data_IF_372469585790
#
_entry.id   IF_372469585790
#
_cell.length_a   1.000
_cell.length_b   1.000
_cell.length_c   1.000
_cell.angle_alpha   90.00
_cell.angle_beta   90.00
_cell.angle_gamma   90.00
#
_symmetry.space_group_name_H-M   'P 1'
#
loop_
_entity.id
_entity.type
_entity.pdbx_description
1 polymer ?
#
# COMPACT_ATOMS: atom_id res chain seq x y z
N UNK A 1 12.44 50.49 -14.70
CA UNK A 1 12.81 49.64 -15.65
C UNK A 1 12.09 48.02 -15.08
N UNK A 2 11.82 47.07 -16.11
CA UNK A 2 11.38 46.01 -15.93
C UNK A 2 10.01 45.59 -15.14
N UNK A 3 8.88 47.10 -14.59
CA UNK A 3 8.19 46.98 -14.19
C UNK A 3 7.12 47.29 -14.98
N UNK A 4 6.01 46.48 -14.30
CA UNK A 4 4.06 46.69 -14.81
C UNK A 4 3.68 47.85 -14.68
N UNK A 5 3.00 48.30 -15.93
CA UNK A 5 2.33 49.75 -15.48
C UNK A 5 1.15 49.59 -15.94
N UNK A 6 0.31 50.22 -15.48
CA UNK A 6 -1.30 50.48 -16.57
C UNK A 6 -1.03 51.36 -16.68
N UNK A 7 -1.42 51.58 -18.01
CA UNK A 7 -1.13 53.05 -18.68
C UNK A 7 -2.46 53.25 -20.17
N UNK A 8 -3.01 54.50 -20.53
CA UNK A 8 -3.64 54.79 -21.18
C UNK A 8 -3.06 55.04 -22.60
N UNK A 9 -4.02 54.23 -23.74
CA UNK A 9 -3.55 54.52 -24.94
C UNK A 9 -4.70 55.16 -25.68
N UNK A 10 -4.07 55.43 -27.22
CA UNK A 10 -5.54 55.37 -28.26
C UNK A 10 -5.14 54.33 -29.50
N UNK A 11 -6.10 53.33 -29.07
CA UNK A 11 -5.83 52.53 -29.71
C UNK A 11 -6.74 52.85 -31.43
N UNK A 12 -5.58 52.50 -32.35
CA UNK A 12 -6.03 53.08 -33.46
C UNK A 12 -6.38 54.35 -33.96
N UNK A 13 -5.85 55.36 -33.21
CA UNK A 13 -5.97 56.90 -33.21
C UNK A 13 -7.78 57.12 -32.81
N UNK A 14 -8.44 56.27 -32.76
CA UNK A 14 -9.57 56.60 -32.37
C UNK A 14 -10.24 56.24 -31.17
N UNK A 15 -9.81 55.49 -30.01
CA UNK A 15 -10.76 55.19 -28.91
C UNK A 15 -9.07 54.97 -28.15
N UNK A 16 -9.39 56.24 -26.81
CA UNK A 16 -8.90 55.64 -25.64
C UNK A 16 -9.23 54.44 -24.92
N UNK A 17 -8.10 53.32 -24.77
CA UNK A 17 -8.23 51.93 -23.94
C UNK A 17 -7.19 52.09 -22.91
N UNK A 18 -7.21 51.62 -21.90
CA UNK A 18 -6.15 50.81 -20.91
C UNK A 18 -5.56 49.60 -21.31
N UNK A 19 -4.64 49.30 -20.90
CA UNK A 19 -4.06 48.14 -20.65
C UNK A 19 -2.81 48.01 -20.27
N UNK A 20 -1.90 46.72 -19.44
CA UNK A 20 -0.95 46.24 -19.04
C UNK A 20 0.21 46.57 -20.17
N UNK A 21 1.20 47.07 -19.44
CA UNK A 21 2.72 46.77 -20.22
C UNK A 21 4.02 46.61 -19.43
N UNK A 22 5.04 46.41 -19.92
CA UNK A 22 6.61 46.27 -19.17
C UNK A 22 6.98 47.14 -19.75
N UNK A 23 7.65 48.46 -18.71
CA UNK A 23 8.62 49.52 -18.93
C UNK A 23 10.03 48.96 -19.55
N UNK A 24 10.32 49.66 -20.84
CA UNK A 24 11.71 49.18 -21.11
C UNK A 24 12.92 50.14 -20.99
N UNK A 25 12.21 51.60 -21.17
CA UNK A 25 13.11 53.07 -20.93
C UNK A 25 12.56 53.42 -20.39
N UNK A 26 12.79 54.71 -19.77
CA UNK A 26 12.58 56.10 -19.41
C UNK A 26 13.11 56.83 -19.58
N UNK A 27 12.66 58.17 -20.30
CA UNK A 27 13.07 59.54 -20.60
C UNK A 27 12.67 60.65 -19.66
N UNK A 28 12.91 62.21 -19.82
CA UNK A 28 12.36 62.78 -19.02
C UNK A 28 11.13 63.67 -18.87
N UNK A 29 10.12 62.97 -20.46
CA UNK A 29 8.79 63.15 -20.61
C UNK A 29 8.24 61.87 -20.87
N UNK A 30 8.53 60.64 -21.57
CA UNK A 30 8.14 59.66 -22.34
C UNK A 30 9.01 57.98 -21.84
N UNK A 31 7.88 57.16 -21.51
CA UNK A 31 8.37 55.99 -21.64
C UNK A 31 7.98 54.72 -22.65
N UNK A 32 8.92 53.47 -22.71
CA UNK A 32 9.14 53.07 -24.19
C UNK A 32 8.34 51.86 -23.02
N UNK A 33 7.24 51.23 -23.59
CA UNK A 33 6.97 50.32 -22.64
C UNK A 33 6.43 49.37 -23.81
N UNK A 34 6.82 47.83 -23.05
CA UNK A 34 6.02 46.29 -23.95
C UNK A 34 4.76 46.25 -23.77
N UNK A 35 4.12 46.38 -25.12
CA UNK A 35 2.38 46.28 -24.76
C UNK A 35 1.81 45.00 -24.04
N UNK A 36 1.06 44.61 -23.41
CA UNK A 36 0.63 43.39 -23.13
C UNK A 36 -1.05 43.66 -23.81
N UNK A 37 -1.62 42.18 -24.58
CA UNK A 37 -2.91 42.47 -25.76
C UNK A 37 -3.68 41.90 -24.34
N UNK A 38 -5.22 42.49 -24.25
CA UNK A 38 -6.12 42.12 -23.40
C UNK A 38 -6.52 40.86 -24.93
N UNK A 39 -7.19 40.14 -23.83
CA UNK A 39 -8.02 38.77 -24.19
C UNK A 39 -9.73 39.13 -23.10
N UNK A 40 -10.23 39.06 -24.12
CA UNK A 40 -11.54 38.53 -23.24
C UNK A 40 -11.76 37.35 -23.44
N UNK A 41 -11.88 36.33 -22.26
CA UNK A 41 -12.77 35.13 -22.86
C UNK A 41 -14.08 35.36 -23.07
N UNK A 42 -14.29 34.08 -24.04
CA UNK A 42 -16.39 34.09 -23.85
C UNK A 42 -16.61 32.94 -22.71
N UNK A 43 -17.99 33.13 -22.04
CA UNK A 43 -18.79 32.55 -20.97
C UNK A 43 -18.48 31.23 -21.67
N UNK A 44 -19.01 31.06 -23.23
CA UNK A 44 -19.12 29.69 -23.83
C UNK A 44 -17.29 29.10 -23.93
N UNK A 45 -16.90 29.64 -24.20
CA UNK A 45 -15.55 29.10 -23.87
C UNK A 45 -14.84 28.77 -22.40
N UNK A 46 -15.30 29.61 -21.26
CA UNK A 46 -15.18 29.15 -19.74
C UNK A 46 -16.33 27.85 -19.56
N UNK A 47 -17.05 27.51 -20.19
CA UNK A 47 -18.50 26.61 -19.89
C UNK A 47 -17.67 25.53 -20.31
N UNK A 48 -17.25 25.32 -21.61
CA UNK A 48 -16.35 24.08 -22.84
C UNK A 48 -15.26 23.51 -21.77
N UNK A 49 -14.66 24.67 -21.11
CA UNK A 49 -13.61 24.15 -20.05
C UNK A 49 -13.71 23.21 -19.30
N UNK A 50 -15.02 23.92 -18.25
CA UNK A 50 -15.16 23.69 -17.10
C UNK A 50 -16.12 21.74 -17.32
N UNK A 51 -17.23 21.64 -18.61
CA UNK A 51 -17.15 20.60 -18.82
C UNK A 51 -16.49 19.29 -19.16
N UNK A 52 -15.62 19.87 -19.73
CA UNK A 52 -13.95 19.09 -19.73
C UNK A 52 -13.36 18.78 -18.78
N UNK A 53 -12.87 19.28 -18.20
CA UNK A 53 -12.73 18.91 -16.67
C UNK A 53 -13.56 18.11 -16.11
N UNK A 54 -14.85 18.25 -15.92
CA UNK A 54 -15.78 17.69 -14.95
C UNK A 54 -15.63 16.11 -16.10
N UNK A 55 -15.37 15.86 -17.20
CA UNK A 55 -15.48 14.36 -18.19
C UNK A 55 -13.98 13.87 -17.64
N UNK A 56 -12.79 15.15 -17.46
CA UNK A 56 -11.63 14.45 -17.26
C UNK A 56 -11.99 13.99 -15.35
N UNK A 57 -12.29 14.75 -14.91
CA UNK A 57 -12.02 14.03 -13.42
C UNK A 57 -13.44 13.05 -13.38
N UNK A 58 -14.37 12.73 -14.46
CA UNK A 58 -14.86 11.60 -14.18
C UNK A 58 -14.22 10.13 -14.98
N UNK A 59 -13.40 10.54 -16.08
CA UNK A 59 -12.86 9.70 -16.54
C UNK A 59 -11.50 9.07 -15.13
N UNK A 60 -10.90 9.69 -14.36
CA UNK A 60 -10.07 9.74 -13.23
C UNK A 60 -10.82 8.83 -12.52
N UNK A 61 -12.20 9.06 -12.06
CA UNK A 61 -12.91 8.25 -11.19
C UNK A 61 -13.28 7.31 -11.25
N UNK A 62 -13.43 6.54 -12.70
CA UNK A 62 -14.37 5.59 -13.20
C UNK A 62 -12.29 4.61 -12.70
N UNK A 63 -10.97 5.31 -13.63
CA UNK A 63 -9.95 4.69 -12.88
C UNK A 63 -9.82 4.00 -11.97
N UNK A 64 -9.62 4.98 -10.61
CA UNK A 64 -10.00 4.79 -9.45
C UNK A 64 -10.84 3.78 -8.61
N UNK A 65 -11.94 3.29 -9.51
CA UNK A 65 -13.14 2.51 -9.00
C UNK A 65 -12.62 1.11 -9.93
N UNK A 66 -11.85 1.42 -10.83
CA UNK A 66 -10.99 -0.16 -11.49
C UNK A 66 -10.20 -0.19 -10.46
N UNK A 67 -9.55 0.37 -10.45
CA UNK A 67 -8.15 -0.17 -9.07
C UNK A 67 -8.87 -0.36 -7.77
N UNK A 68 -9.90 0.34 -7.47
CA UNK A 68 -10.19 -0.77 -6.05
C UNK A 68 -10.98 -2.00 -6.26
N UNK A 69 -11.89 -1.73 -7.63
CA UNK A 69 -12.42 -3.37 -7.81
C UNK A 69 -11.24 -4.25 -7.95
N UNK A 70 -10.07 -4.09 -8.61
CA UNK A 70 -9.11 -5.37 -8.84
C UNK A 70 -8.54 -5.08 -7.89
N UNK A 71 -7.88 -3.92 -6.81
CA UNK A 71 -6.98 -4.73 -5.46
C UNK A 71 -8.29 -5.59 -4.70
N UNK A 72 -9.76 -5.15 -4.71
CA UNK A 72 -10.58 -5.84 -3.62
C UNK A 72 -10.58 -7.91 -3.95
N UNK A 73 -10.85 -7.69 -5.16
CA UNK A 73 -10.77 -9.06 -5.89
C UNK A 73 -9.35 -9.91 -5.80
N UNK A 74 -7.84 -8.79 -5.74
CA UNK A 74 -6.46 -9.57 -5.31
C UNK A 74 -6.42 -9.78 -3.99
N UNK A 75 -6.99 -8.98 -3.06
CA UNK A 75 -7.39 -8.80 -1.74
C UNK A 75 -8.31 -10.47 -1.31
N UNK A 76 -8.92 -10.41 -1.83
CA UNK A 76 -10.00 -11.84 -1.59
C UNK A 76 -9.12 -12.94 -1.99
N UNK A 77 -8.74 -13.22 -3.35
CA UNK A 77 -7.89 -14.03 -3.81
C UNK A 77 -6.72 -14.57 -2.84
N UNK A 78 -5.92 -13.71 -1.62
CA UNK A 78 -5.25 -13.56 -1.32
C UNK A 78 -5.04 -14.47 -0.14
N UNK A 79 -6.49 -14.11 0.45
CA UNK A 79 -7.53 -14.63 1.74
C UNK A 79 -7.54 -15.88 1.76
N UNK A 80 -8.26 -16.36 0.41
CA UNK A 80 -8.42 -17.65 0.05
C UNK A 80 -6.97 -18.49 0.03
N UNK A 81 -6.50 -18.14 -0.79
CA UNK A 81 -5.28 -18.63 -0.76
C UNK A 81 -4.68 -19.28 -0.07
N UNK A 82 -4.58 -18.38 1.22
CA UNK A 82 -4.26 -18.23 2.66
C UNK A 82 -4.79 -18.94 3.05
N UNK A 83 -5.92 -18.68 3.64
CA UNK A 83 -7.08 -19.95 4.37
C UNK A 83 -7.28 -21.50 3.56
N UNK A 84 -7.18 -21.88 2.45
CA UNK A 84 -6.67 -22.75 2.09
C UNK A 84 -5.24 -23.64 2.23
N UNK A 85 -4.69 -22.70 2.25
CA UNK A 85 -2.84 -23.17 2.95
C UNK A 85 -3.08 -23.96 3.88
N UNK A 86 -3.72 -22.84 5.14
CA UNK A 86 -4.00 -23.67 6.43
C UNK A 86 -4.54 -24.24 6.36
N UNK A 87 -5.56 -24.21 5.78
CA UNK A 87 -6.92 -25.71 6.13
C UNK A 87 -6.28 -26.86 5.57
N UNK A 88 -5.31 -27.25 4.62
CA UNK A 88 -4.99 -27.96 4.50
C UNK A 88 -3.23 -28.57 5.53
N UNK A 89 -2.76 -27.33 5.94
CA UNK A 89 -1.53 -28.20 6.51
C UNK A 89 -2.27 -28.64 8.20
N UNK A 90 -3.71 -27.53 8.68
CA UNK A 90 -3.95 -27.79 9.56
C UNK A 90 -4.85 -29.00 9.91
N UNK A 91 -5.11 -29.68 8.45
CA UNK A 91 -6.12 -30.87 8.34
C UNK A 91 -4.59 -32.55 8.01
N UNK A 92 -3.61 -32.36 7.85
CA UNK A 92 -2.63 -33.28 8.13
C UNK A 92 -2.11 -32.73 9.71
N UNK A 93 -2.10 -32.04 10.40
CA UNK A 93 -1.87 -31.99 11.91
C UNK A 93 -2.88 -32.52 12.60
N UNK A 94 -3.66 -32.52 12.47
CA UNK A 94 -5.33 -32.67 13.22
C UNK A 94 -5.34 -34.34 12.83
N UNK A 95 -5.07 -34.89 11.82
CA UNK A 95 -4.75 -36.15 11.24
C UNK A 95 -3.54 -36.98 12.27
N UNK A 96 -2.30 -36.51 12.40
CA UNK A 96 -1.26 -36.74 13.13
C UNK A 96 -1.28 -36.87 14.18
N UNK A 97 -2.06 -35.89 15.05
CA UNK A 97 -2.76 -35.53 16.32
C UNK A 97 -3.87 -36.88 16.80
N UNK A 98 -4.52 -37.12 15.89
CA UNK A 98 -5.43 -38.81 15.99
C UNK A 98 -4.75 -39.66 16.09
N UNK A 99 -3.43 -39.83 15.33
CA UNK A 99 -2.93 -41.12 15.41
C UNK A 99 -2.23 -41.05 16.37
N UNK A 100 -1.40 -40.12 17.18
CA UNK A 100 -0.92 -40.11 18.03
C UNK A 100 -1.16 -40.15 19.37
N UNK A 101 -2.96 -39.88 19.30
CA UNK A 101 -3.78 -40.29 20.32
C UNK A 101 -4.27 -42.14 20.43
N UNK A 102 -3.90 -42.90 19.36
CA UNK A 102 -4.30 -44.05 19.25
C UNK A 102 -2.88 -44.69 19.39
N UNK A 103 -1.84 -43.95 20.30
CA UNK A 103 -0.30 -44.95 20.77
C UNK A 103 -0.64 -45.60 21.80
N UNK A 104 -1.02 -47.10 22.62
CA UNK A 104 -1.42 -47.14 23.00
C UNK A 104 0.12 -46.91 24.09
N UNK A 105 0.09 -47.40 25.34
CA UNK A 105 1.39 -46.68 26.34
C UNK A 105 2.26 -47.61 26.26
N UNK A 106 1.93 -48.92 25.88
CA UNK A 106 2.85 -50.26 26.31
C UNK A 106 3.54 -49.94 24.93
N UNK A 107 3.26 -49.59 23.59
CA UNK A 107 3.96 -49.45 22.19
C UNK A 107 5.26 -48.06 22.43
N UNK A 108 4.53 -47.20 23.24
CA UNK A 108 5.55 -46.12 23.53
C UNK A 108 6.63 -46.85 24.55
N UNK A 109 6.46 -47.52 25.35
CA UNK A 109 7.06 -48.38 26.10
C UNK A 109 8.14 -48.99 25.54
N UNK A 110 8.16 -49.81 24.71
CA UNK A 110 8.55 -50.74 24.01
C UNK A 110 9.59 -49.94 23.10
N UNK A 111 9.54 -48.56 22.67
CA UNK A 111 10.67 -47.46 22.29
C UNK A 111 11.12 -47.17 23.42
N UNK A 112 10.88 -46.49 24.65
CA UNK A 112 11.70 -45.87 25.74
C UNK A 112 12.45 -46.64 26.62
N UNK A 113 12.19 -48.03 26.57
CA UNK A 113 12.65 -48.83 27.27
C UNK A 113 14.12 -49.06 27.13
N UNK A 114 14.29 -49.14 25.87
CA UNK A 114 15.69 -49.59 24.95
C UNK A 114 16.83 -48.91 25.76
N UNK A 115 17.60 -49.76 26.08
CA UNK A 115 18.85 -49.30 26.62
C UNK A 115 19.49 -48.21 25.49
N UNK A 116 19.88 -49.17 24.42
CA UNK A 116 20.22 -48.45 22.90
C UNK A 116 19.14 -48.26 22.06
N UNK A 117 18.35 -47.07 21.85
CA UNK A 117 17.58 -47.33 20.73
C UNK A 117 18.35 -46.48 19.53
N UNK A 118 17.30 -47.01 18.77
CA UNK A 118 18.17 -46.38 17.15
C UNK A 118 18.54 -45.09 17.37
N UNK A 119 19.07 -44.24 15.86
CA UNK A 119 19.48 -43.31 16.12
C UNK A 119 18.67 -41.91 15.83
N UNK A 120 17.63 -42.73 15.26
CA UNK A 120 16.33 -41.77 14.43
C UNK A 120 14.99 -41.74 15.39
N UNK A 121 14.79 -43.19 16.33
CA UNK A 121 14.22 -42.95 17.42
C UNK A 121 14.22 -41.74 18.26
N UNK A 122 15.90 -41.62 18.37
CA UNK A 122 16.33 -40.67 19.50
C UNK A 122 16.01 -39.24 19.03
N UNK A 123 16.67 -39.08 17.66
CA UNK A 123 16.55 -38.05 17.12
C UNK A 123 14.63 -37.48 17.11
N UNK A 124 13.56 -37.91 16.50
CA UNK A 124 12.82 -37.95 16.74
C UNK A 124 11.86 -37.66 17.58
N UNK A 125 12.18 -38.41 18.59
CA UNK A 125 11.46 -37.87 20.29
C UNK A 125 11.60 -36.50 20.76
N UNK A 126 13.41 -36.36 20.60
CA UNK A 126 14.06 -35.39 20.63
C UNK A 126 13.46 -33.81 20.17
N UNK A 127 13.16 -34.10 18.48
CA UNK A 127 12.32 -33.25 17.84
C UNK A 127 10.69 -32.85 18.39
N UNK A 128 10.01 -34.14 18.87
CA UNK A 128 8.91 -33.58 18.86
C UNK A 128 8.77 -32.93 20.71
N UNK A 129 9.37 -33.31 21.33
CA UNK A 129 9.64 -32.78 22.55
C UNK A 129 10.15 -31.11 22.53
N UNK A 130 11.33 -31.13 21.59
CA UNK A 130 11.61 -29.33 21.48
C UNK A 130 10.21 -28.87 20.78
N UNK A 131 9.98 -29.12 19.97
CA UNK A 131 8.63 -28.87 19.63
C UNK A 131 7.28 -28.59 20.64
N UNK A 132 6.93 -29.29 21.37
CA UNK A 132 5.76 -29.81 22.49
C UNK A 132 6.30 -28.64 23.43
N UNK A 133 7.33 -28.18 23.86
CA UNK A 133 8.19 -27.40 24.74
C UNK A 133 8.31 -26.19 24.23
N UNK A 134 8.41 -26.00 23.47
CA UNK A 134 9.11 -24.78 22.66
C UNK A 134 10.64 -24.64 22.89
N UNK A 135 11.02 -25.56 23.43
CA UNK A 135 12.81 -25.31 24.04
C UNK A 135 13.70 -26.14 22.67
N UNK A 136 14.50 -25.62 22.08
CA UNK A 136 15.51 -25.85 20.75
C UNK A 136 16.55 -26.29 21.53
N UNK A 137 16.94 -26.00 22.60
CA UNK A 137 17.74 -26.72 23.17
C UNK A 137 17.93 -28.43 23.90
N UNK A 138 16.83 -29.06 23.28
CA UNK A 138 16.69 -30.00 23.30
C UNK A 138 16.89 -31.01 22.11
N UNK A 139 17.03 -30.51 20.79
CA UNK A 139 17.41 -31.09 19.83
C UNK A 139 19.15 -31.39 20.00
N UNK A 140 19.67 -30.40 20.52
CA UNK A 140 21.20 -30.91 20.78
C UNK A 140 22.05 -31.17 22.32
N UNK A 141 21.04 -30.81 23.19
CA UNK A 141 21.62 -31.20 24.68
C UNK A 141 21.13 -31.76 25.20
N UNK A 142 19.70 -32.53 24.89
CA UNK A 142 19.60 -34.21 25.54
C UNK A 142 20.22 -35.13 25.37
N UNK A 143 20.44 -36.28 26.66
CA UNK A 143 20.68 -37.21 26.48
C UNK A 143 19.77 -38.28 26.28
N UNK A 144 20.00 -39.70 26.21
CA UNK A 144 18.80 -40.31 26.02
C UNK A 144 18.01 -40.76 27.28
N UNK A 145 18.64 -40.39 28.25
CA UNK A 145 18.06 -40.82 29.66
C UNK A 145 17.28 -39.14 29.69
N UNK A 146 17.73 -38.22 29.14
CA UNK A 146 16.85 -37.25 29.93
C UNK A 146 15.04 -36.96 28.87
N UNK A 147 15.59 -37.85 27.58
CA UNK A 147 14.46 -38.17 26.48
C UNK A 147 13.80 -39.43 27.49
N UNK A 148 14.53 -39.92 27.95
CA UNK A 148 13.68 -41.26 28.86
C UNK A 148 12.61 -40.74 29.75
N UNK A 149 13.24 -39.87 30.53
CA UNK A 149 12.28 -39.38 31.73
C UNK A 149 11.20 -38.87 31.47
N UNK A 150 11.45 -37.77 30.49
CA UNK A 150 10.13 -36.97 30.05
C UNK A 150 9.08 -38.02 29.26
N UNK A 151 9.50 -38.65 28.86
CA UNK A 151 8.52 -39.75 27.85
C UNK A 151 7.83 -40.98 28.85
N UNK A 152 8.57 -41.16 29.64
CA UNK A 152 7.99 -42.36 30.75
C UNK A 152 7.02 -41.82 31.50
N UNK A 153 6.80 -40.30 31.71
CA UNK A 153 5.27 -40.13 32.64
C UNK A 153 4.32 -40.15 31.43
N UNK A 154 3.22 -40.70 32.34
CA UNK A 154 2.36 -41.49 31.63
C UNK A 154 1.27 -40.45 31.23
N UNK A 155 1.48 -38.77 31.13
CA UNK A 155 0.86 -37.94 30.78
C UNK A 155 1.61 -37.22 29.27
N UNK A 156 3.15 -37.41 29.06
CA UNK A 156 3.84 -37.15 28.32
C UNK A 156 2.95 -37.19 26.90
N UNK A 157 2.62 -38.68 26.39
CA UNK A 157 1.70 -38.44 25.06
C UNK A 157 0.62 -37.67 24.79
N UNK A 158 -0.13 -37.60 26.12
CA UNK A 158 -1.49 -36.74 26.15
C UNK A 158 -1.14 -35.27 26.25
N UNK A 159 -0.17 -34.80 26.94
CA UNK A 159 0.50 -33.52 26.58
C UNK A 159 0.91 -33.00 25.51
N UNK A 160 2.01 -34.24 24.54
CA UNK A 160 2.04 -33.82 23.11
C UNK A 160 0.87 -33.28 22.06
N UNK A 161 -0.07 -34.44 22.40
CA UNK A 161 -1.05 -34.60 21.22
C UNK A 161 -2.05 -33.57 21.55
N UNK A 162 -2.16 -33.03 22.83
CA UNK A 162 -3.53 -31.93 23.47
C UNK A 162 -2.56 -30.06 23.11
N UNK A 163 -1.38 -30.11 23.07
CA UNK A 163 -0.69 -29.17 22.70
C UNK A 163 -1.16 -28.15 22.09
N UNK A 164 -1.20 -27.08 22.01
CA UNK A 164 -1.34 -25.92 21.13
C UNK A 164 -0.07 -25.34 20.70
N UNK A 165 -0.04 -25.57 19.32
CA UNK A 165 1.17 -25.65 18.72
C UNK A 165 1.32 -24.26 18.27
N UNK A 166 0.25 -23.44 18.16
CA UNK A 166 0.30 -21.90 18.01
C UNK A 166 0.33 -21.07 18.99
N UNK A 167 -0.01 -21.57 20.61
CA UNK A 167 0.01 -20.97 21.25
C UNK A 167 1.77 -19.96 21.75
N UNK A 168 2.78 -21.11 21.43
CA UNK A 168 4.08 -20.71 21.04
C UNK A 168 4.89 -21.45 20.30
N UNK A 169 5.36 -20.18 18.87
CA UNK A 169 5.94 -20.74 17.54
C UNK A 169 7.24 -20.65 17.97
N UNK A 170 8.04 -22.29 17.61
CA UNK A 170 9.04 -22.59 17.40
C UNK A 170 9.88 -21.50 16.71
N UNK A 171 11.33 -21.12 17.39
CA UNK A 171 12.25 -19.92 16.48
C UNK A 171 12.46 -20.27 15.47
N UNK A 172 13.26 -21.58 15.38
CA UNK A 172 13.96 -22.47 14.13
C UNK A 172 12.75 -23.18 13.05
N UNK A 173 11.50 -23.43 13.50
CA UNK A 173 10.85 -24.01 12.56
C UNK A 173 11.18 -24.68 11.44
N UNK A 174 11.40 -23.70 10.39
CA UNK A 174 12.42 -24.34 8.95
C UNK A 174 13.12 -25.01 8.98
N UNK A 175 14.19 -24.61 9.51
CA UNK A 175 15.67 -25.39 9.85
C UNK A 175 15.30 -27.04 10.27
N UNK A 176 14.69 -26.84 11.41
CA UNK A 176 13.85 -28.53 12.55
C UNK A 176 13.35 -29.56 11.23
N UNK A 177 11.93 -28.46 10.72
CA UNK A 177 11.05 -29.10 9.39
C UNK A 177 12.13 -30.08 8.29
N UNK A 178 13.04 -29.05 7.94
CA UNK A 178 13.78 -29.65 6.45
C UNK A 178 14.64 -30.60 6.79
N UNK A 179 15.76 -30.58 8.22
CA UNK A 179 15.72 -31.56 8.66
C UNK A 179 15.29 -32.96 9.04
N UNK A 180 13.89 -33.08 9.19
CA UNK A 180 13.01 -34.20 9.70
C UNK A 180 12.53 -34.46 8.64
N UNK A 181 12.30 -33.58 7.36
CA UNK A 181 11.84 -34.36 6.10
C UNK A 181 13.02 -34.95 4.78
N UNK A 182 14.03 -34.16 5.03
CA UNK A 182 15.00 -34.46 3.88
C UNK A 182 16.76 -35.16 4.49
N UNK A 183 16.95 -34.89 5.77
CA UNK A 183 17.43 -35.41 6.62
C UNK A 183 17.84 -37.14 6.12
N UNK A 184 19.18 -37.63 5.46
CA UNK A 184 18.91 -39.34 4.71
C UNK A 184 18.83 -39.79 6.04
N UNK A 185 18.62 -39.81 7.23
CA UNK A 185 18.39 -40.63 8.47
C UNK A 185 17.00 -40.40 9.12
N UNK A 186 16.51 -38.80 9.34
CA UNK A 186 15.64 -38.65 9.72
C UNK A 186 13.82 -38.69 9.09
N UNK A 187 14.46 -38.65 7.92
CA UNK A 187 12.83 -38.89 7.12
C UNK A 187 11.89 -39.62 7.44
N UNK A 188 10.36 -39.37 7.28
CA UNK A 188 9.48 -40.63 7.12
C UNK A 188 9.64 -41.86 7.12
N UNK A 189 10.13 -42.40 5.79
CA UNK A 189 10.30 -43.48 5.69
C UNK A 189 11.69 -44.25 6.52
N UNK A 190 12.93 -43.57 7.07
CA UNK A 190 13.25 -44.13 8.46
C UNK A 190 12.75 -44.25 9.52
N UNK A 191 11.76 -43.51 10.43
CA UNK A 191 10.76 -43.82 11.03
C UNK A 191 10.07 -44.55 10.82
N UNK A 192 9.68 -44.91 9.60
CA UNK A 192 8.55 -45.56 9.63
C UNK A 192 9.00 -47.14 9.62
N UNK A 193 10.51 -47.38 8.89
CA UNK A 193 11.16 -48.37 9.46
C UNK A 193 11.33 -49.24 10.81
N UNK A 194 11.53 -47.93 11.60
CA UNK A 194 12.45 -48.15 12.85
C UNK A 194 11.19 -48.83 13.74
N UNK A 195 9.96 -47.60 13.97
CA UNK A 195 8.54 -48.60 14.18
C UNK A 195 7.34 -47.43 14.48
N UNK A 196 6.07 -47.83 14.07
CA UNK A 196 4.52 -47.46 14.13
C UNK A 196 5.00 -46.18 15.13
N UNK A 197 5.06 -46.47 16.19
CA UNK A 197 5.26 -44.84 17.83
C UNK A 197 6.23 -44.12 16.88
N UNK A 198 7.45 -44.54 16.28
CA UNK A 198 8.72 -43.23 15.81
C UNK A 198 7.55 -42.73 14.48
N UNK A 199 7.10 -43.47 13.38
CA UNK A 199 6.56 -42.79 12.50
C UNK A 199 5.68 -42.19 12.62
N UNK A 200 4.72 -41.97 14.07
CA UNK A 200 3.52 -41.02 14.14
C UNK A 200 4.15 -39.70 14.92
N UNK A 201 4.84 -39.67 15.78
CA UNK A 201 5.91 -39.23 16.47
C UNK A 201 6.46 -37.87 15.11
N UNK A 202 7.23 -38.93 14.50
CA UNK A 202 7.61 -37.98 12.91
C UNK A 202 6.49 -37.30 12.48
N UNK A 203 5.68 -37.99 12.29
CA UNK A 203 4.52 -37.21 11.37
C UNK A 203 3.62 -35.82 12.57
N UNK A 204 3.72 -36.24 13.38
CA UNK A 204 3.15 -35.16 14.05
C UNK A 204 4.63 -33.59 14.53
N UNK A 205 5.33 -33.86 14.85
CA UNK A 205 6.38 -32.84 14.64
C UNK A 205 6.63 -32.00 13.11
N UNK A 206 6.51 -32.77 12.34
CA UNK A 206 6.99 -32.07 10.77
C UNK A 206 5.30 -31.43 10.35
N UNK A 207 4.21 -31.94 10.96
CA UNK A 207 3.11 -31.43 10.44
C UNK A 207 2.75 -29.95 11.50
N UNK A 208 3.56 -30.44 13.00
CA UNK A 208 2.62 -29.13 14.00
C UNK A 208 3.94 -27.99 13.08
N UNK A 209 4.82 -28.50 12.81
CA UNK A 209 6.03 -27.33 12.22
C UNK A 209 5.54 -26.45 11.23
N UNK A 210 4.82 -27.25 10.34
CA UNK A 210 4.40 -26.96 8.61
C UNK A 210 2.94 -25.82 9.15
N UNK A 211 2.61 -26.20 10.09
CA UNK A 211 0.96 -25.57 10.92
C UNK A 211 1.64 -24.08 10.99
N UNK A 212 2.87 -24.36 12.37
CA UNK A 212 3.26 -23.28 12.91
C UNK A 212 3.54 -22.05 11.55
N UNK A 213 4.28 -22.68 10.47
CA UNK A 213 4.92 -21.81 9.17
C UNK A 213 3.93 -21.44 8.86
N UNK A 214 2.77 -21.71 7.85
CA UNK A 214 1.54 -21.41 7.54
C UNK A 214 1.02 -20.82 8.29
N UNK A 215 0.59 -20.58 9.21
CA UNK A 215 0.57 -19.58 10.04
C UNK A 215 1.30 -18.13 10.35
N UNK A 216 2.69 -18.44 10.47
CA UNK A 216 3.48 -17.34 10.55
C UNK A 216 3.41 -16.56 9.53
N UNK A 217 3.62 -17.46 8.45
CA UNK A 217 3.37 -16.49 7.05
C UNK A 217 2.29 -15.76 6.73
N UNK A 218 1.01 -16.27 7.21
CA UNK A 218 -0.08 -15.81 7.37
C UNK A 218 0.30 -14.10 8.31
N UNK A 219 0.61 -14.41 9.14
CA UNK A 219 0.67 -12.74 10.57
C UNK A 219 1.58 -11.92 9.51
N UNK A 220 2.57 -12.09 8.75
CA UNK A 220 3.81 -11.31 8.13
C UNK A 220 2.91 -11.34 6.67
N UNK A 221 2.23 -11.57 6.05
CA UNK A 221 1.83 -11.47 4.61
C UNK A 221 1.85 -9.78 4.06
N UNK A 222 2.97 -9.21 3.54
CA UNK A 222 3.20 -8.34 3.39
C UNK A 222 2.15 -7.68 2.39
N UNK A 223 1.97 -8.65 0.99
CA UNK A 223 0.59 -9.10 0.30
C UNK A 223 -0.56 -7.69 0.57
N UNK A 224 -1.14 -8.44 1.99
CA UNK A 224 -2.24 -8.31 2.07
C UNK A 224 -2.08 -6.62 2.91
N UNK A 225 -1.10 -5.98 3.18
CA UNK A 225 -1.13 -4.84 3.67
C UNK A 225 -0.94 -3.62 2.23
N UNK A 226 -0.27 -4.25 1.06
CA UNK A 226 -0.31 -3.31 0.12
C UNK A 226 -1.53 -3.44 -0.90
N UNK A 227 -2.50 -4.85 -0.31
CA UNK A 227 -3.65 -4.37 -0.99
C UNK A 227 -4.90 -3.38 0.02
N UNK A 228 -4.32 -3.30 0.69
CA UNK A 228 -5.36 -2.66 1.98
C UNK A 228 -4.86 -1.32 1.72
N UNK A 229 -3.62 -0.54 1.34
CA UNK A 229 -3.35 0.57 0.72
C UNK A 229 -3.34 0.78 -0.39
N UNK A 230 -3.74 0.26 -1.12
CA UNK A 230 -4.04 0.33 -2.63
C UNK A 230 -5.53 0.90 -2.78
N UNK A 231 -6.30 0.30 -1.68
CA UNK A 231 -7.41 0.08 -1.57
C UNK A 231 -7.73 2.01 -0.76
N UNK A 232 -6.95 2.21 0.35
CA UNK A 232 -7.47 3.20 0.47
C UNK A 232 -7.19 4.47 -0.28
N UNK A 233 -5.79 4.27 -0.74
CA UNK A 233 -5.43 5.12 -1.95
C UNK A 233 -6.33 5.43 -2.95
N UNK A 234 -7.46 4.78 -3.21
CA UNK A 234 -8.16 4.72 -4.25
C UNK A 234 -9.26 5.24 -3.58
N UNK A 235 -10.04 5.02 -2.95
CA UNK A 235 -11.00 5.58 -1.59
C UNK A 235 -10.48 6.67 -1.66
N UNK A 236 -9.37 7.36 -1.25
CA UNK A 236 -8.64 9.12 -1.26
C UNK A 236 -8.70 9.45 -2.49
N UNK A 237 -8.47 8.81 -3.89
CA UNK A 237 -8.76 9.02 -5.20
C UNK A 237 -10.09 9.49 -5.87
N UNK A 238 -10.98 9.02 -5.05
CA UNK A 238 -12.21 8.64 -5.46
C UNK A 238 -13.06 9.84 -4.74
N UNK A 239 -12.59 9.88 -3.47
CA UNK A 239 -13.13 11.55 -2.89
C UNK A 239 -12.56 12.81 -2.99
N UNK A 240 -11.58 12.55 -3.52
CA UNK A 240 -10.92 14.19 -4.15
C UNK A 240 -11.39 14.22 -5.48
N UNK A 241 -11.82 12.91 -6.52
CA UNK A 241 -12.58 13.17 -7.58
C UNK A 241 -13.94 14.20 -7.55
N UNK A 242 -14.47 13.35 -6.26
CA UNK A 242 -15.87 13.56 -6.14
C UNK A 242 -15.84 15.30 -5.90
N UNK A 243 -15.36 15.81 -4.69
CA UNK A 243 -14.98 17.04 -4.02
C UNK A 243 -14.60 18.22 -5.72
N UNK A 244 -13.77 17.65 -6.41
CA UNK A 244 -13.11 18.66 -7.66
C UNK A 244 -14.35 18.63 -8.35
N UNK A 245 -15.34 17.22 -8.57
CA UNK A 245 -16.35 17.66 -9.35
C UNK A 245 -17.25 18.15 -9.02
N UNK A 246 -17.61 18.68 -7.52
CA UNK A 246 -18.47 18.83 -7.05
C UNK A 246 -18.14 20.71 -7.25
N UNK A 247 -17.09 20.73 -6.82
CA UNK A 247 -17.07 22.33 -6.86
C UNK A 247 -16.69 22.63 -8.68
N UNK A 248 -16.52 22.19 -9.18
CA UNK A 248 -16.60 22.58 -10.80
C UNK A 248 -18.09 22.59 -11.36
N UNK A 249 -19.58 22.04 -10.77
CA UNK A 249 -20.66 21.64 -10.81
C UNK A 249 -21.18 22.92 -10.31
N UNK A 250 -20.48 23.36 -9.37
CA UNK A 250 -21.02 24.40 -8.53
C UNK A 250 -20.74 25.61 -9.48
N UNK A 251 -19.38 26.12 -9.41
CA UNK A 251 -18.88 26.89 -10.53
C UNK A 251 -20.18 27.04 -12.29
N UNK A 252 -20.04 25.98 -12.56
CA UNK A 252 -20.88 25.72 -13.81
C UNK A 252 -22.82 26.09 -13.03
N UNK A 253 -22.79 26.04 -11.98
CA UNK A 253 -24.38 26.73 -12.06
C UNK A 253 -24.92 27.73 -11.17
N UNK A 254 -23.47 28.67 -10.89
CA UNK A 254 -22.96 29.79 -10.20
C UNK A 254 -23.61 30.67 -11.24
N UNK A 255 -22.96 30.26 -12.70
CA UNK A 255 -23.43 30.92 -14.03
C UNK A 255 -24.45 31.35 -14.25
N UNK A 256 -25.78 30.90 -13.63
CA UNK A 256 -27.22 30.86 -13.78
C UNK A 256 -27.77 32.48 -12.61
N UNK A 257 -27.10 32.63 -11.35
CA UNK A 257 -27.83 33.43 -11.08
C UNK A 257 -26.56 34.58 -10.90
N UNK A 258 -26.98 35.91 -11.27
CA UNK A 258 -26.20 37.37 -11.06
C UNK A 258 -25.59 37.42 -9.79
N UNK A 259 -24.27 37.42 -9.89
CA UNK A 259 -23.63 38.88 -8.89
C UNK A 259 -21.87 38.54 -8.82
N UNK A 260 -21.67 38.37 -9.49
CA UNK A 260 -19.81 38.36 -9.62
C UNK A 260 -19.63 39.19 -11.11
N UNK A 261 -18.69 40.10 -11.51
CA UNK A 261 -19.11 40.56 -12.47
C UNK A 261 -17.85 40.03 -13.91
N UNK A 262 -18.92 39.44 -14.84
CA UNK A 262 -18.51 39.59 -16.37
C UNK A 262 -17.29 39.80 -17.09
N UNK A 263 -16.47 39.73 -16.39
CA UNK A 263 -14.83 40.00 -17.18
C UNK A 263 -13.64 39.28 -16.81
N UNK A 264 -13.43 38.02 -17.11
CA UNK A 264 -11.63 38.00 -16.81
C UNK A 264 -11.02 38.49 -18.22
N UNK A 265 -10.44 40.02 -18.26
CA UNK A 265 -9.40 39.87 -18.72
C UNK A 265 -8.18 39.43 -18.58
N UNK A 266 -7.66 38.34 -19.51
CA UNK A 266 -6.35 38.05 -19.34
C UNK A 266 -5.40 38.70 -20.19
N UNK A 267 -3.99 39.13 -19.52
CA UNK A 267 -3.35 40.07 -20.76
C UNK A 267 -2.36 39.12 -20.99
N UNK A 268 -1.68 39.07 -22.34
CA UNK A 268 -0.52 38.12 -22.73
C UNK A 268 0.43 39.47 -23.44
N UNK A 269 2.01 39.34 -22.78
CA UNK A 269 3.15 40.12 -23.16
C UNK A 269 3.08 40.08 -24.82
N UNK A 270 3.12 41.21 -25.38
CA UNK A 270 3.21 41.33 -26.99
C UNK A 270 4.93 41.77 -27.41
N UNK A 271 5.19 41.94 -28.75
CA UNK A 271 6.24 42.00 -29.09
C UNK A 271 6.25 43.65 -29.19
N UNK A 272 4.82 44.41 -29.18
CA UNK A 272 4.60 45.50 -29.87
C UNK A 272 5.40 46.39 -28.56
N UNK A 273 6.47 47.43 -29.06
CA UNK A 273 6.74 48.79 -28.47
C UNK A 273 6.22 49.87 -28.45
N UNK A 274 5.77 50.30 -27.53
CA UNK A 274 4.75 52.14 -27.46
C UNK A 274 5.27 52.51 -26.98
N UNK A 275 5.88 53.85 -27.44
CA UNK A 275 6.12 55.29 -26.72
C UNK A 275 5.11 56.14 -25.78
N UNK A 276 5.02 56.39 -24.95
CA UNK A 276 3.70 56.94 -24.04
C UNK A 276 4.73 58.02 -23.48
N UNK A 277 3.85 59.38 -23.28
CA UNK A 277 3.90 60.03 -22.67
C UNK A 277 3.83 60.00 -21.07
N UNK A 278 4.74 60.06 -19.78
CA UNK A 278 4.88 59.55 -18.47
C UNK A 278 3.41 59.81 -18.03
N UNK A 279 2.99 61.55 -18.88
CA UNK A 279 1.35 61.42 -18.45
C UNK A 279 0.21 60.43 -18.10
N UNK A 280 0.50 59.40 -19.30
CA UNK A 280 -0.65 58.22 -19.81
C UNK A 280 -0.32 56.98 -18.89
N UNK A 281 0.71 57.10 -17.50
CA UNK A 281 0.53 56.27 -16.72
C UNK A 281 0.18 56.31 -15.78
N UNK A 282 -1.10 55.66 -15.57
CA UNK A 282 -2.32 55.40 -14.60
C UNK A 282 -2.02 54.85 -13.02
N UNK A 283 -0.81 53.42 -13.21
CA UNK A 283 -0.56 53.01 -11.87
C UNK A 283 0.63 52.40 -11.97
N UNK A 284 1.66 52.17 -11.25
CA UNK A 284 2.11 50.40 -10.96
C UNK A 284 1.33 49.33 -10.67
N UNK A 285 1.35 48.29 -11.63
CA UNK A 285 1.17 47.23 -11.24
C UNK A 285 1.95 46.31 -10.39
N UNK A 286 1.49 45.17 -9.34
CA UNK A 286 2.45 44.20 -8.18
C UNK A 286 2.36 42.74 -9.33
N UNK A 287 2.50 43.16 -10.46
CA UNK A 287 3.28 41.62 -10.75
C UNK A 287 4.70 41.47 -11.01
N UNK A 288 4.88 40.17 -10.86
CA UNK A 288 6.58 39.48 -11.02
C UNK A 288 7.01 39.54 -12.48
N UNK A 289 7.97 40.62 -12.68
CA UNK A 289 8.47 40.47 -13.90
C UNK A 289 8.93 39.39 -15.21
N UNK A 290 9.24 38.73 -14.76
CA UNK A 290 8.94 37.12 -15.40
C UNK A 290 7.80 36.81 -15.89
N UNK A 291 6.86 37.02 -15.45
CA UNK A 291 5.49 36.89 -15.72
C UNK A 291 5.62 37.15 -17.38
N UNK A 292 4.71 36.33 -17.86
CA UNK A 292 4.40 36.20 -19.54
C UNK A 292 3.12 36.86 -19.92
N UNK A 293 2.39 36.18 -19.13
CA UNK A 293 0.97 36.20 -19.05
C UNK A 293 0.11 36.85 -17.61
N UNK A 294 -0.71 37.24 -17.00
CA UNK A 294 -1.15 37.75 -15.81
C UNK A 294 -3.11 37.70 -16.09
N UNK A 295 -3.74 37.23 -15.26
CA UNK A 295 -5.08 37.70 -15.17
C UNK A 295 -5.16 38.84 -14.23
N UNK A 296 -6.22 39.75 -14.56
CA UNK A 296 -6.76 40.21 -13.31
C UNK A 296 -8.24 40.45 -13.71
N UNK A 297 -8.59 40.14 -12.08
CA UNK A 297 -10.36 40.16 -11.71
C UNK A 297 -10.33 41.73 -11.63
N UNK A 298 -11.79 41.95 -11.89
CA UNK A 298 -11.99 43.43 -11.48
C UNK A 298 -12.09 44.17 -9.99
N UNK A 299 -11.85 43.31 -8.88
CA UNK A 299 -11.08 43.92 -7.70
C UNK A 299 -9.92 44.42 -7.81
N UNK A 300 -9.15 43.89 -8.96
CA UNK A 300 -7.50 44.46 -9.04
C UNK A 300 -7.23 45.75 -9.71
N UNK A 301 -8.47 46.42 -10.12
CA UNK A 301 -8.34 47.67 -11.34
C UNK A 301 -9.04 48.47 -10.85
N UNK A 302 -9.87 48.44 -8.97
CA UNK A 302 -10.57 49.83 -8.39
C UNK A 302 -9.29 50.63 -7.58
#
# INVERSE_FOLDING_TARGET
>A
VGQVVVYDYLHAAKTWQWTLGTVREITDYTAVVQQWGPHTGDSDTLRSILLREVDTENGRMKSYQDMLALAREKLASIRRSNEDRVSRVRGHFDKAREELERIDEVDLRKVTAQAAPSPVAVAVLKAVWAVAKCDPTAVEFYEWADVQLEYRRTAALDEIAKMDVLAKLYPSAESLQQSLEHGPKLNYKAAARDSPVVASLHAWATTALAYQQAYSLLAHDKRIQEQNDAIAAAIAGMKACRAKIAKLKEELSSNGTTTLPEQVTSFTRTSVLVTIPLSAVISPVSVDSRMKECVLTKDEVE
#
